data_IF_453746154709
#
_entry.id   IF_453746154709
#
_cell.length_a   1.000
_cell.length_b   1.000
_cell.length_c   1.000
_cell.angle_alpha   90.00
_cell.angle_beta   90.00
_cell.angle_gamma   90.00
#
_symmetry.space_group_name_H-M   'P 1'
#
loop_
_entity.id
_entity.type
_entity.pdbx_description
1 polymer ?
#
# COMPACT_ATOMS: atom_id res chain seq x y z
N UNK A 1 2.83 5.33 12.73
CA UNK A 1 3.73 4.21 12.14
C UNK A 1 4.50 4.10 13.54
N UNK A 2 4.51 2.65 13.54
CA UNK A 2 5.10 1.95 14.42
C UNK A 2 6.51 2.12 14.85
N UNK A 3 7.62 2.61 14.21
CA UNK A 3 9.00 2.54 13.47
C UNK A 3 9.51 4.00 12.83
N UNK A 4 9.41 5.28 13.68
CA UNK A 4 9.62 6.48 12.76
C UNK A 4 11.15 6.66 12.35
N UNK A 5 11.87 5.86 12.85
CA UNK A 5 13.27 5.70 12.06
C UNK A 5 13.13 5.57 10.57
N UNK A 6 12.41 4.15 10.18
CA UNK A 6 12.04 3.99 8.70
C UNK A 6 11.99 5.24 7.37
N UNK A 7 12.69 5.96 7.06
CA UNK A 7 12.70 6.56 6.12
C UNK A 7 12.38 6.71 4.96
N UNK A 8 12.31 5.23 4.36
CA UNK A 8 12.38 4.87 2.81
C UNK A 8 11.47 3.38 2.67
N UNK A 9 10.08 3.10 2.84
CA UNK A 9 9.18 1.71 2.04
C UNK A 9 8.98 1.76 0.96
N UNK A 10 9.04 0.08 0.38
CA UNK A 10 9.01 -0.27 -1.01
C UNK A 10 8.01 -1.99 -0.34
N UNK A 11 6.72 -1.46 -1.44
CA UNK A 11 5.49 -2.51 -0.72
C UNK A 11 4.90 -3.18 -2.35
N UNK A 12 5.49 -4.05 -2.05
CA UNK A 12 4.75 -5.04 -3.60
C UNK A 12 4.16 -6.17 -3.67
N UNK A 13 3.20 -5.65 -4.02
CA UNK A 13 2.02 -6.98 -4.13
C UNK A 13 0.79 -6.59 -3.13
N UNK A 14 1.08 -5.25 -2.12
CA UNK A 14 0.65 -5.69 -0.64
C UNK A 14 -0.90 -5.34 -0.31
N UNK A 15 -1.26 -4.60 -1.03
CA UNK A 15 -2.80 -4.24 -0.42
C UNK A 15 -4.09 -4.21 -1.57
N UNK A 16 -4.81 -3.34 -1.16
CA UNK A 16 -5.86 -3.16 -2.11
C UNK A 16 -6.59 -2.63 -0.73
N UNK A 17 -7.98 -1.58 -1.12
CA UNK A 17 -8.99 -1.05 -0.26
C UNK A 17 -9.46 -2.68 0.66
N UNK A 18 -9.94 -2.89 2.08
CA UNK A 18 -10.70 -4.07 2.45
C UNK A 18 -11.85 -4.34 1.95
N UNK A 19 -12.53 -3.02 1.08
CA UNK A 19 -13.45 -3.31 0.72
C UNK A 19 -13.61 -4.10 -0.97
N UNK A 20 -12.46 -3.92 -1.50
CA UNK A 20 -12.14 -4.05 -2.71
C UNK A 20 -11.52 -5.45 -2.72
N UNK A 21 -10.92 -5.75 -1.75
CA UNK A 21 -10.15 -7.10 -1.63
C UNK A 21 -11.21 -8.24 -1.66
N UNK A 22 -10.39 -8.69 -2.57
CA UNK A 22 -11.18 -10.26 -3.20
C UNK A 22 -12.81 -10.08 -3.33
N UNK A 23 -13.64 -8.55 -3.89
CA UNK A 23 -15.07 -8.39 -3.21
C UNK A 23 -15.17 -8.46 -2.57
N UNK A 24 -14.49 -7.75 -1.29
CA UNK A 24 -15.22 -7.75 0.05
C UNK A 24 -15.17 -9.04 1.08
N UNK A 25 -14.23 -9.91 0.60
CA UNK A 25 -14.50 -10.85 1.38
C UNK A 25 -12.64 -10.70 2.11
N UNK A 26 -12.41 -10.50 2.83
CA UNK A 26 -11.39 -10.38 3.81
C UNK A 26 -10.82 -10.93 5.06
N UNK A 27 -11.11 -12.27 4.48
CA UNK A 27 -10.42 -13.61 5.21
C UNK A 27 -9.41 -13.93 5.06
N UNK A 28 -8.66 -13.71 4.27
CA UNK A 28 -7.39 -13.75 3.85
C UNK A 28 -6.48 -12.66 4.81
N UNK A 29 -7.04 -11.47 5.47
CA UNK A 29 -6.43 -11.00 6.17
C UNK A 29 -6.95 -10.73 8.14
N UNK A 30 -7.61 -11.94 7.75
CA UNK A 30 -8.65 -12.36 9.42
C UNK A 30 -7.73 -13.66 10.45
N UNK A 31 -6.69 -14.31 9.23
CA UNK A 31 -5.82 -15.26 9.61
C UNK A 31 -5.79 -15.08 11.17
N UNK A 32 -4.93 -15.59 11.85
CA UNK A 32 -4.32 -15.32 13.40
C UNK A 32 -3.20 -14.72 13.00
N UNK A 33 -2.49 -15.08 11.90
CA UNK A 33 -1.17 -14.19 11.72
C UNK A 33 -1.04 -13.03 11.09
N UNK A 34 -2.03 -12.53 11.13
CA UNK A 34 -2.55 -11.24 10.37
C UNK A 34 -2.98 -10.14 11.35
N UNK A 35 -4.80 -9.79 10.86
CA UNK A 35 -5.55 -9.25 12.12
C UNK A 35 -7.09 -9.63 11.96
N UNK A 36 -6.95 -10.38 12.98
CA UNK A 36 -7.79 -11.55 13.26
C UNK A 36 -9.06 -10.64 14.05
N UNK A 37 -8.93 -9.98 14.67
CA UNK A 37 -9.76 -9.01 15.50
C UNK A 37 -10.35 -7.89 14.39
N UNK A 38 -10.40 -7.90 12.93
CA UNK A 38 -11.27 -7.32 12.23
C UNK A 38 -12.95 -8.24 12.21
N UNK A 39 -12.61 -9.24 12.20
CA UNK A 39 -14.00 -9.87 12.56
C UNK A 39 -15.28 -9.53 13.26
N UNK A 40 -14.69 -8.83 14.31
CA UNK A 40 -15.88 -8.22 15.14
C UNK A 40 -16.17 -6.85 14.52
N UNK A 41 -15.96 -6.70 13.45
CA UNK A 41 -16.75 -5.71 12.53
C UNK A 41 -17.41 -5.78 11.50
N UNK A 42 -18.61 -5.06 11.29
CA UNK A 42 -18.94 -5.65 9.61
C UNK A 42 -17.81 -4.67 8.94
N UNK A 43 -17.91 -5.22 7.58
CA UNK A 43 -17.20 -4.54 6.59
C UNK A 43 -17.05 -3.10 6.35
N UNK A 44 -17.98 -2.64 6.17
CA UNK A 44 -18.01 -0.97 6.11
C UNK A 44 -17.87 -0.31 7.28
N UNK A 45 -18.13 -0.95 8.37
CA UNK A 45 -17.69 -0.65 9.80
C UNK A 45 -16.47 -0.56 10.01
N UNK A 46 -15.24 -1.50 9.94
CA UNK A 46 -14.31 -1.30 10.14
C UNK A 46 -13.43 0.12 10.16
N UNK A 47 -12.69 0.04 11.30
CA UNK A 47 -12.43 1.51 12.12
C UNK A 47 -11.19 2.28 10.86
N UNK A 48 -10.53 1.50 10.16
CA UNK A 48 -9.70 2.21 9.34
C UNK A 48 -9.69 0.99 7.74
N UNK A 49 -8.75 2.27 7.04
CA UNK A 49 -8.39 1.08 5.56
C UNK A 49 -6.96 1.76 5.38
N UNK A 50 -6.70 1.53 4.16
CA UNK A 50 -5.26 1.15 4.15
C UNK A 50 -5.19 2.45 3.29
N UNK A 51 -5.89 3.52 2.58
CA UNK A 51 -5.41 5.29 2.58
C UNK A 51 -4.82 5.46 3.74
N UNK A 52 -5.42 5.19 5.29
CA UNK A 52 -4.95 5.73 6.79
C UNK A 52 -3.89 4.94 7.14
N UNK A 53 -3.71 3.71 6.33
CA UNK A 53 -2.23 3.29 6.99
C UNK A 53 -1.69 3.80 5.81
N UNK A 54 -1.33 3.89 4.72
CA UNK A 54 -0.35 4.73 4.08
C UNK A 54 -0.45 6.31 4.25
N UNK A 55 -1.23 6.72 4.60
CA UNK A 55 -1.16 8.49 4.97
C UNK A 55 -0.57 8.68 6.14
N UNK A 56 -0.94 7.62 7.06
CA UNK A 56 0.19 7.63 8.38
C UNK A 56 1.87 7.04 8.14
N UNK A 57 1.66 7.03 7.23
CA UNK A 57 3.46 6.63 6.09
C UNK A 57 4.11 8.35 5.99
N UNK A 58 3.16 9.35 5.73
CA UNK A 58 4.11 10.63 5.96
C UNK A 58 5.04 11.13 6.95
N UNK A 59 5.96 11.79 6.40
CA UNK A 59 6.41 12.11 5.51
C UNK A 59 7.42 11.36 4.33
N UNK A 60 7.91 10.38 5.14
CA UNK A 60 8.40 8.72 4.40
C UNK A 60 8.38 8.42 3.22
N UNK A 61 9.35 7.78 2.74
CA UNK A 61 8.94 7.84 1.17
C UNK A 61 9.11 6.64 1.22
N UNK A 62 7.47 6.57 0.02
CA UNK A 62 7.27 5.03 -0.20
C UNK A 62 6.65 4.57 -1.57
N UNK A 63 7.52 3.85 -2.01
CA UNK A 63 7.04 2.95 -3.42
C UNK A 63 6.29 1.82 -3.55
N UNK A 64 5.17 1.83 -3.99
CA UNK A 64 3.95 0.85 -4.13
C UNK A 64 4.51 0.48 -5.61
N UNK A 65 4.15 -1.04 -5.98
CA UNK A 65 4.40 -1.71 -6.94
C UNK A 65 3.08 -2.44 -6.94
N UNK A 66 1.56 -2.13 -7.86
CA UNK A 66 0.47 -3.21 -7.63
C UNK A 66 0.20 -3.69 -8.93
N UNK A 67 0.19 -4.53 -9.73
CA UNK A 67 0.75 -5.25 -10.32
C UNK A 67 -0.70 -5.42 -11.48
N UNK A 68 -0.81 -5.01 -12.68
CA UNK A 68 -2.41 -5.30 -13.54
C UNK A 68 -3.06 -6.31 -13.57
N UNK A 69 -2.74 -7.04 -13.64
CA UNK A 69 -3.42 -8.94 -13.75
C UNK A 69 -3.25 -9.67 -11.91
N UNK A 70 -2.54 -8.56 -11.27
CA UNK A 70 -2.58 -9.40 -9.41
C UNK A 70 -4.22 -9.84 -9.28
N UNK A 71 -4.06 -11.34 -8.93
CA UNK A 71 -5.50 -11.78 -8.54
C UNK A 71 -5.71 -11.81 -7.45
N UNK A 72 -4.47 -11.40 -6.26
CA UNK A 72 -4.65 -11.22 -4.96
C UNK A 72 -6.09 -9.60 -5.00
N UNK A 73 -4.63 -8.43 -5.32
CA UNK A 73 -5.47 -7.34 -4.90
C UNK A 73 -5.32 -6.39 -6.32
N UNK A 74 -6.63 -5.46 -6.44
CA UNK A 74 -6.68 -4.81 -7.00
C UNK A 74 -6.14 -2.85 -7.07
N UNK A 75 -5.51 -3.30 -8.84
CA UNK A 75 -4.50 -1.77 -8.97
C UNK A 75 -5.16 -0.86 -9.17
N UNK A 76 -6.54 -0.65 -9.47
CA UNK A 76 -7.43 0.33 -9.70
C UNK A 76 -7.82 1.23 -8.13
N UNK A 77 -7.87 -0.12 -7.05
CA UNK A 77 -8.62 0.50 -5.48
C UNK A 77 -6.90 0.83 -5.17
N UNK A 78 -5.93 0.16 -5.46
CA UNK A 78 -4.70 0.62 -4.98
C UNK A 78 -4.46 2.50 -5.50
N UNK A 79 -4.89 2.50 -6.65
CA UNK A 79 -4.87 3.73 -7.21
C UNK A 79 -5.54 5.08 -6.27
N UNK A 80 -7.16 4.66 -6.15
CA UNK A 80 -7.89 5.34 -4.81
C UNK A 80 -7.09 5.31 -3.51
N UNK A 81 -6.65 4.14 -2.72
CA UNK A 81 -5.86 4.40 -1.71
C UNK A 81 -4.81 5.49 -1.86
N UNK A 82 -4.03 5.51 -2.65
CA UNK A 82 -2.86 6.44 -3.10
C UNK A 82 -3.07 7.82 -2.97
N UNK A 83 -4.42 7.83 -3.69
CA UNK A 83 -5.01 9.18 -3.88
C UNK A 83 -5.61 10.22 -2.79
N UNK A 84 -6.20 9.27 -2.16
CA UNK A 84 -6.78 9.87 -0.69
C UNK A 84 -5.47 9.85 0.36
N UNK A 85 -4.64 9.09 0.38
CA UNK A 85 -3.31 9.25 1.14
C UNK A 85 -2.83 10.38 1.16
N UNK A 86 -2.30 10.45 -0.88
CA UNK A 86 -1.70 11.56 -0.96
C UNK A 86 -2.10 12.83 -0.27
N UNK A 87 -3.39 12.80 0.26
CA UNK A 87 -3.73 14.67 0.84
C UNK A 87 -2.98 14.57 1.99
N UNK A 88 -2.89 13.26 3.07
CA UNK A 88 -2.01 13.92 4.07
C UNK A 88 -0.79 13.65 4.02
N UNK A 89 0.03 13.47 2.85
CA UNK A 89 1.43 13.67 2.42
C UNK A 89 1.23 14.97 2.14
N UNK A 90 0.83 15.45 1.80
CA UNK A 90 0.58 16.87 1.16
C UNK A 90 1.19 17.92 2.32
N UNK A 91 0.33 17.79 3.44
CA UNK A 91 -0.26 18.35 4.75
C UNK A 91 1.53 18.28 4.77
N UNK A 92 2.07 17.30 4.71
CA UNK A 92 3.65 17.52 5.28
C UNK A 92 4.61 17.90 4.20
N UNK A 93 4.06 18.10 2.65
CA UNK A 93 5.03 18.78 1.71
C UNK A 93 5.93 17.54 0.79
N UNK A 94 5.46 16.50 1.51
CA UNK A 94 5.57 14.94 1.03
C UNK A 94 5.01 14.79 -0.24
N UNK A 95 4.08 15.19 -0.90
CA UNK A 95 3.19 14.83 -1.92
C UNK A 95 4.67 13.33 -2.84
N UNK A 96 5.12 14.27 -3.22
CA UNK A 96 6.23 13.46 -4.50
C UNK A 96 6.56 12.47 -3.95
N UNK A 97 6.66 12.29 -2.47
CA UNK A 97 7.51 10.88 -1.63
C UNK A 97 6.24 9.76 -1.76
N UNK A 98 5.11 9.94 -2.43
CA UNK A 98 4.36 8.70 -2.78
C UNK A 98 4.01 8.28 -3.89
N UNK A 99 4.99 7.11 -4.64
CA UNK A 99 5.10 6.58 -5.62
C UNK A 99 4.14 5.13 -5.91
N UNK A 100 3.47 5.02 -6.69
CA UNK A 100 2.63 3.84 -7.30
C UNK A 100 3.08 3.50 -9.07
N UNK A 101 3.61 2.26 -9.26
CA UNK A 101 3.61 2.00 -10.31
C UNK A 101 3.00 0.18 -10.30
N UNK A 102 2.36 0.13 -11.87
CA UNK A 102 1.93 -0.75 -12.34
C UNK A 102 1.83 -1.82 -13.46
N UNK A 103 3.14 -2.67 -13.17
CA UNK A 103 3.78 -3.38 -13.96
C UNK A 103 2.55 -4.44 -14.62
N UNK A 104 2.58 -4.82 -16.06
CA UNK A 104 1.75 -5.79 -16.68
C UNK A 104 2.36 -7.18 -15.81
N UNK A 105 1.95 -7.60 -14.91
CA UNK A 105 2.20 -8.64 -14.46
C UNK A 105 1.10 -9.20 -13.64
N UNK A 106 1.03 -10.24 -13.44
CA UNK A 106 0.43 -11.15 -12.18
C UNK A 106 0.76 -10.70 -10.99
N UNK A 107 0.26 -11.48 -9.73
CA UNK A 107 1.46 -11.12 -8.12
C UNK A 107 2.90 -11.30 -8.45
N UNK A 108 3.49 -10.37 -9.08
CA UNK A 108 4.89 -10.83 -8.99
C UNK A 108 5.72 -9.54 -8.61
N UNK A 109 6.93 -9.75 -8.17
CA UNK A 109 7.53 -8.62 -7.98
C UNK A 109 9.03 -8.44 -9.32
N UNK A 110 8.80 -7.95 -10.20
CA UNK A 110 9.61 -8.42 -11.32
C UNK A 110 10.81 -7.41 -11.60
N UNK A 111 11.73 -8.12 -12.00
CA UNK A 111 13.20 -7.56 -12.34
C UNK A 111 13.62 -6.02 -12.41
N UNK A 112 12.72 -5.47 -13.22
CA UNK A 112 12.66 -4.42 -13.81
C UNK A 112 11.89 -3.34 -12.75
N UNK A 113 10.72 -3.98 -12.06
CA UNK A 113 10.19 -2.90 -10.73
C UNK A 113 11.01 -3.11 -9.44
N UNK A 114 11.95 -4.32 -9.31
CA UNK A 114 12.88 -4.50 -7.98
C UNK A 114 14.08 -3.52 -8.43
N UNK A 115 14.36 -3.11 -9.45
CA UNK A 115 15.33 -2.64 -10.34
C UNK A 115 15.00 -0.86 -9.69
N UNK A 116 13.92 -0.45 -10.14
CA UNK A 116 13.21 0.95 -9.66
C UNK A 116 13.09 1.08 -8.29
N UNK A 117 12.24 -0.09 -7.47
CA UNK A 117 12.81 0.08 -6.02
C UNK A 117 13.52 0.62 -5.43
N UNK A 118 15.10 -0.27 -6.24
CA UNK A 118 16.73 -0.28 -5.33
C UNK A 118 17.01 1.14 -5.90
N UNK A 119 16.65 1.72 -7.04
CA UNK A 119 16.89 3.10 -7.34
C UNK A 119 16.13 4.57 -6.91
N UNK A 120 15.14 4.21 -6.33
CA UNK A 120 14.08 4.64 -5.34
C UNK A 120 15.10 5.22 -3.85
N UNK A 121 15.24 3.35 -3.54
CA UNK A 121 15.95 3.87 -2.02
C UNK A 121 17.15 4.05 -1.84
N UNK A 122 18.09 4.47 -2.91
CA UNK A 122 19.37 4.71 -3.18
C UNK A 122 19.45 6.27 -3.25
N UNK A 123 18.27 6.82 -4.14
CA UNK A 123 17.41 7.90 -3.76
C UNK A 123 17.60 9.23 -2.63
N UNK A 124 16.62 8.17 -1.68
CA UNK A 124 16.06 8.82 -0.64
C UNK A 124 16.63 7.96 0.65
N UNK A 125 17.79 7.52 0.36
CA UNK A 125 18.53 7.22 2.14
C UNK A 125 19.82 7.30 1.60
N UNK A 126 20.43 9.01 1.15
CA UNK A 126 21.78 9.04 1.33
C UNK A 126 21.62 10.22 1.96
#
# INVERSE_FOLDING_TARGET
MFEPRIRALVSSCGFDSFLDYQGGDITGWTATRYMPRLLEWPLAEIPFDFHELIGALAPASVFISAPLRDANFRWDSVDRVVTAARAVFRLYGGEQNLIVEHPDAEHSFLPDMREKAYQFLDSRLK
#
